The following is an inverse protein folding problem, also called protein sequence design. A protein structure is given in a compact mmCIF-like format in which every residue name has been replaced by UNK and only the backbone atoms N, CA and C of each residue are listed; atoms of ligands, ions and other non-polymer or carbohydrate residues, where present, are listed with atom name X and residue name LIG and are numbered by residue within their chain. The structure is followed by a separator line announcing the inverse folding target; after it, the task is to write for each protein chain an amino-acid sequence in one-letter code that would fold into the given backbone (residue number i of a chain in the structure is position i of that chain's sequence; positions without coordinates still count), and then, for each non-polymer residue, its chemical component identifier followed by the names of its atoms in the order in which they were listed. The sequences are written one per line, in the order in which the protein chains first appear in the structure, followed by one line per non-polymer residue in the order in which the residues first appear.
data_IF_928472946806
#
_entry.id   IF_928472946806
#
_cell.length_a   1.000
_cell.length_b   1.000
_cell.length_c   1.000
_cell.angle_alpha   90.00
_cell.angle_beta   90.00
_cell.angle_gamma   90.00
#
_symmetry.space_group_name_H-M   'P 1'
#
loop_
_entity.id
_entity.type
_entity.pdbx_description
1 polymer ?
#
# COMPACT_ATOMS: atom_id res chain seq x y z
N UNK A 1 -4.01 -36.45 68.03
CA UNK A 1 -2.48 -35.90 67.94
C UNK A 1 -2.56 -35.78 66.58
N UNK A 2 -2.69 -34.33 66.37
CA UNK A 2 -3.22 -33.17 64.94
C UNK A 2 -1.56 -32.75 64.66
N UNK A 3 -1.10 -33.46 64.01
CA UNK A 3 0.36 -32.74 63.33
C UNK A 3 0.01 -31.28 61.97
N UNK A 4 0.00 -30.11 62.49
CA UNK A 4 0.06 -29.00 61.63
C UNK A 4 1.38 -29.18 60.87
N UNK A 5 1.26 -29.16 59.27
CA UNK A 5 2.22 -28.89 58.33
C UNK A 5 1.73 -27.57 57.80
N UNK A 6 2.37 -26.49 57.99
CA UNK A 6 2.43 -25.04 57.44
C UNK A 6 3.08 -25.46 55.88
N UNK A 7 2.71 -25.36 55.13
CA UNK A 7 3.38 -25.50 53.60
C UNK A 7 2.88 -23.97 53.08
N UNK A 8 3.60 -23.15 53.11
CA UNK A 8 3.48 -21.46 52.14
C UNK A 8 3.07 -22.16 50.92
N UNK A 9 2.03 -22.37 50.21
CA UNK A 9 2.16 -22.19 48.87
C UNK A 9 1.84 -20.78 48.39
N UNK A 10 2.86 -20.56 47.96
CA UNK A 10 3.07 -19.22 46.60
C UNK A 10 2.32 -19.47 45.42
N UNK A 11 1.63 -18.78 45.51
CA UNK A 11 0.73 -18.45 44.42
C UNK A 11 1.62 -18.21 42.98
N UNK A 12 1.42 -19.14 42.22
CA UNK A 12 1.51 -18.76 40.50
C UNK A 12 0.20 -18.34 40.22
N UNK A 13 -0.04 -17.16 40.24
CA UNK A 13 -0.82 -16.28 39.14
C UNK A 13 -0.46 -16.54 37.65
N UNK A 14 -0.59 -17.32 37.23
CA UNK A 14 0.13 -17.20 35.41
C UNK A 14 -0.93 -16.37 34.82
N UNK A 15 -0.70 -15.18 35.01
CA UNK A 15 -1.10 -14.33 34.02
C UNK A 15 -0.72 -14.26 32.54
N UNK A 16 -1.40 -14.70 31.92
CA UNK A 16 -1.08 -15.14 30.40
C UNK A 16 -1.30 -13.79 29.79
N UNK A 17 -0.64 -13.04 29.76
CA UNK A 17 -0.44 -11.94 28.67
C UNK A 17 -0.50 -12.29 26.98
N UNK A 18 -1.87 -12.48 27.30
CA UNK A 18 -2.78 -12.25 25.74
C UNK A 18 -2.32 -11.52 24.77
N UNK A 19 -1.14 -11.98 24.05
CA UNK A 19 -0.49 -10.74 23.34
C UNK A 19 -1.77 -10.54 22.30
N UNK A 20 -2.50 -8.84 22.17
CA UNK A 20 -3.00 -8.50 21.38
C UNK A 20 -2.00 -8.10 20.21
N UNK A 21 -2.20 -8.89 18.63
CA UNK A 21 -1.92 -8.74 17.86
C UNK A 21 -3.48 -7.54 17.45
N UNK A 22 -2.94 -6.16 17.59
CA UNK A 22 -3.45 -4.96 17.12
C UNK A 22 -3.57 -5.29 15.51
N UNK A 23 -4.55 -4.59 14.89
CA UNK A 23 -4.64 -4.50 13.70
C UNK A 23 -3.90 -4.17 12.83
N UNK A 24 -2.47 -4.97 11.87
CA UNK A 24 -1.78 -4.37 11.01
C UNK A 24 -2.40 -3.27 10.38
N UNK A 25 -3.34 -2.03 10.73
CA UNK A 25 -3.42 -1.47 9.08
C UNK A 25 -2.68 -0.82 8.15
N UNK A 26 -2.78 -2.48 7.26
CA UNK A 26 -1.50 -1.72 6.17
C UNK A 26 -2.35 -1.04 5.27
N UNK A 27 -1.50 0.37 5.37
CA UNK A 27 -1.74 1.22 4.69
C UNK A 27 -1.69 1.15 3.29
N UNK A 28 -3.12 1.37 2.34
CA UNK A 28 -3.16 1.10 1.22
C UNK A 28 -2.24 1.77 0.20
N UNK A 29 -1.96 0.48 -0.60
CA UNK A 29 -0.45 0.55 -1.77
C UNK A 29 -0.79 1.32 -2.25
N UNK A 30 0.40 2.19 -2.55
CA UNK A 30 0.58 3.33 -3.86
C UNK A 30 1.54 2.46 -4.55
N UNK A 31 1.61 1.30 -5.30
CA UNK A 31 2.65 0.64 -5.50
C UNK A 31 2.34 -0.88 -6.17
N UNK A 32 2.30 -1.64 -7.23
CA UNK A 32 2.09 -2.82 -6.90
C UNK A 32 2.95 -3.44 -8.04
N UNK A 33 3.79 -4.63 -7.14
CA UNK A 33 4.73 -5.06 -7.57
C UNK A 33 4.82 -6.31 -7.76
N UNK A 34 3.78 -7.12 -8.24
CA UNK A 34 3.68 -8.54 -8.52
C UNK A 34 2.22 -8.58 -8.95
N UNK A 35 1.85 -9.55 -9.20
CA UNK A 35 0.91 -10.29 -10.39
C UNK A 35 -0.23 -11.07 -9.06
N UNK A 36 -1.94 -9.61 -8.95
CA UNK A 36 -2.57 -9.78 -8.54
C UNK A 36 -4.33 -9.38 -8.89
N UNK A 37 -5.21 -10.14 -8.07
CA UNK A 37 -6.47 -8.95 -8.54
C UNK A 37 -6.12 -8.34 -6.52
N UNK A 38 -6.21 -6.98 -7.40
CA UNK A 38 -6.31 -5.81 -6.10
C UNK A 38 -7.62 -4.77 -6.43
N UNK A 39 -8.23 -5.41 -4.65
CA UNK A 39 -9.60 -4.23 -3.99
C UNK A 39 -8.74 -3.22 -4.15
N UNK A 40 -9.60 -2.41 -4.72
CA UNK A 40 -9.56 -0.43 -5.08
C UNK A 40 -10.40 -0.45 -3.70
N UNK A 41 -9.40 0.86 -3.21
CA UNK A 41 -9.51 1.37 -1.81
C UNK A 41 -8.98 0.88 -0.33
N UNK A 42 -9.04 -0.65 -0.81
CA UNK A 42 -8.58 -1.65 0.05
C UNK A 42 -6.53 -1.80 0.39
N UNK A 43 -6.63 -2.66 -1.10
CA UNK A 43 -5.31 -2.89 -0.64
C UNK A 43 -4.37 -1.60 -2.26
N UNK A 44 -5.31 -0.86 -2.88
CA UNK A 44 -4.52 -0.10 -3.78
C UNK A 44 -5.42 1.23 -3.47
N UNK A 45 -4.81 2.44 -4.11
CA UNK A 45 -5.89 3.84 -3.92
C UNK A 45 -6.36 3.80 -5.08
N UNK A 46 -7.40 4.36 -5.36
CA UNK A 46 -7.52 4.98 -6.65
C UNK A 46 -7.05 6.36 -7.52
N UNK A 47 -6.61 6.27 -8.87
CA UNK A 47 -5.47 7.23 -9.17
C UNK A 47 -4.69 6.99 -10.44
N UNK A 48 -3.45 7.41 -11.21
CA UNK A 48 -3.64 7.11 -12.32
C UNK A 48 -1.77 6.22 -11.70
N UNK A 49 -2.05 5.23 -12.29
CA UNK A 49 -0.62 4.44 -12.37
C UNK A 49 0.18 4.41 -13.57
N UNK A 50 1.66 3.88 -13.81
CA UNK A 50 2.21 3.85 -14.76
C UNK A 50 3.33 2.42 -14.01
N UNK A 51 3.15 1.73 -15.44
CA UNK A 51 4.32 0.97 -15.35
C UNK A 51 5.60 1.22 -15.33
N UNK A 52 6.58 1.11 -14.65
CA UNK A 52 7.95 1.06 -14.65
C UNK A 52 8.80 0.19 -15.97
N UNK A 53 8.36 -0.71 -16.02
CA UNK A 53 8.60 -1.75 -17.27
C UNK A 53 7.24 -2.66 -17.50
N UNK A 54 6.82 -2.75 -18.66
CA UNK A 54 6.04 -4.14 -18.85
C UNK A 54 6.84 -5.45 -18.99
N UNK A 55 6.34 -6.39 -18.64
CA UNK A 55 7.35 -7.74 -18.72
C UNK A 55 6.86 -7.87 -20.27
N UNK A 56 7.61 -9.02 -21.19
CA UNK A 56 7.57 -9.94 -22.33
C UNK A 56 5.91 -9.69 -22.81
N UNK A 57 4.96 -9.82 -21.82
CA UNK A 57 3.74 -9.40 -22.05
C UNK A 57 2.87 -9.25 -20.80
N UNK A 58 2.46 -8.31 -20.68
CA UNK A 58 1.34 -7.39 -19.58
C UNK A 58 -0.44 -7.41 -20.15
N UNK A 59 -0.96 -7.90 -19.63
CA UNK A 59 -2.36 -8.12 -18.94
C UNK A 59 -3.03 -7.45 -17.98
N UNK A 60 -3.85 -6.59 -18.15
CA UNK A 60 -4.79 -5.70 -17.02
C UNK A 60 -5.93 -5.52 -17.23
N UNK A 61 -6.98 -5.59 -16.40
CA UNK A 61 -8.42 -5.23 -16.26
C UNK A 61 -9.13 -4.33 -15.34
N UNK A 62 -9.51 -3.58 -15.47
CA UNK A 62 -10.28 -2.82 -14.16
C UNK A 62 -11.63 -3.36 -14.12
N UNK A 63 -12.31 -3.94 -12.72
CA UNK A 63 -13.51 -4.32 -12.45
C UNK A 63 -14.21 -3.86 -11.84
N UNK A 64 -15.45 -4.42 -12.23
CA UNK A 64 -16.85 -3.69 -11.32
C UNK A 64 -17.39 -4.80 -10.25
N UNK A 65 -16.79 -6.28 -10.40
CA UNK A 65 -16.77 -7.14 -9.41
C UNK A 65 -15.68 -8.04 -9.34
N UNK A 66 -15.39 -8.77 -8.11
CA UNK A 66 -14.33 -9.84 -8.28
C UNK A 66 -15.10 -11.17 -8.54
N UNK A 67 -15.48 -11.75 -9.99
CA UNK A 67 -16.05 -12.70 -11.00
C UNK A 67 -15.30 -13.10 -12.05
N UNK A 68 -15.63 -14.35 -12.01
CA UNK A 68 -15.50 -14.92 -13.64
C UNK A 68 -15.74 -14.08 -15.01
N UNK A 69 -17.20 -13.47 -14.29
CA UNK A 69 -18.25 -13.21 -15.41
C UNK A 69 -17.48 -11.79 -16.20
N UNK A 70 -17.12 -12.22 -17.75
CA UNK A 70 -16.76 -11.47 -18.20
C UNK A 70 -17.93 -9.77 -18.57
N UNK A 71 -19.02 -9.43 -18.08
CA UNK A 71 -19.74 -8.51 -17.49
C UNK A 71 -19.32 -7.87 -16.66
N UNK A 72 -18.54 -7.91 -15.78
CA UNK A 72 -17.65 -7.31 -14.86
C UNK A 72 -16.46 -6.53 -15.00
N UNK A 73 -15.78 -7.03 -16.59
CA UNK A 73 -14.73 -5.95 -16.94
C UNK A 73 -15.44 -5.19 -17.35
N UNK A 74 -14.66 -3.78 -16.89
CA UNK A 74 -14.64 -2.30 -17.26
C UNK A 74 -14.29 -1.83 -18.25
N UNK A 75 -12.85 -2.56 -17.88
CA UNK A 75 -11.81 -1.91 -19.13
C UNK A 75 -10.93 -2.69 -19.22
N UNK A 76 -9.94 -3.22 -20.10
CA UNK A 76 -8.67 -4.25 -20.25
C UNK A 76 -8.20 -3.40 -21.25
N UNK A 77 -6.32 -3.83 -21.17
CA UNK A 77 -5.38 -3.86 -21.94
C UNK A 77 -4.14 -4.77 -21.73
N UNK A 78 -2.95 -4.11 -22.44
CA UNK A 78 -2.04 -4.58 -22.02
C UNK A 78 -0.80 -4.00 -23.22
N UNK A 79 0.39 -4.31 -23.25
CA UNK A 79 1.50 -4.32 -23.51
C UNK A 79 2.51 -5.09 -23.91
N UNK A 80 3.25 -5.15 -24.66
CA UNK A 80 4.40 -5.88 -25.43
C UNK A 80 5.77 -4.97 -25.07
N UNK A 81 6.73 -5.17 -24.46
CA UNK A 81 7.70 -4.83 -24.38
C UNK A 81 7.92 -2.93 -24.02
N UNK A 82 6.66 -2.51 -23.47
CA UNK A 82 6.43 -0.95 -23.48
C UNK A 82 6.19 -1.16 -21.64
N UNK A 83 5.64 0.29 -21.87
CA UNK A 83 5.40 0.92 -20.84
C UNK A 83 3.38 0.95 -20.75
N UNK A 84 2.56 1.17 -19.59
CA UNK A 84 1.71 1.14 -19.57
C UNK A 84 1.07 2.22 -18.52
N UNK A 85 0.03 3.15 -19.01
CA UNK A 85 -0.95 3.93 -18.06
C UNK A 85 -2.20 3.53 -18.01
N UNK A 86 -2.33 3.48 -16.63
CA UNK A 86 -4.15 3.37 -16.46
C UNK A 86 -4.16 3.99 -15.40
N UNK A 87 -5.76 4.66 -16.24
CA UNK A 87 -6.61 5.67 -14.76
C UNK A 87 -7.87 4.49 -13.83
N UNK A 88 -7.29 4.41 -12.72
CA UNK A 88 -8.27 3.15 -11.91
C UNK A 88 -9.01 4.26 -10.77
N UNK A 89 -10.51 3.71 -11.54
CA UNK A 89 -11.49 5.08 -11.02
C UNK A 89 -11.80 4.49 -9.17
N UNK A 90 -11.99 5.53 -8.65
CA UNK A 90 -12.80 5.27 -7.69
C UNK A 90 -14.10 4.34 -6.92
N UNK A 91 -14.85 4.42 -8.12
CA UNK A 91 -15.87 3.02 -8.48
C UNK A 91 -15.16 2.36 -9.20
N UNK A 92 -14.10 1.86 -9.25
CA UNK A 92 -13.99 0.12 -9.55
C UNK A 92 -13.60 -0.40 -8.12
N UNK A 93 -14.46 -2.05 -8.71
CA UNK A 93 -14.25 -2.95 -7.68
C UNK A 93 -12.43 -3.34 -6.93
N UNK A 94 -12.01 -3.81 -8.36
CA UNK A 94 -11.00 -4.61 -8.51
C UNK A 94 -9.95 -4.36 -9.75
N UNK A 95 -8.45 -4.11 -9.11
CA UNK A 95 -7.87 -4.00 -10.48
C UNK A 95 -6.85 -5.64 -11.08
N UNK A 96 -7.49 -5.65 -11.85
CA UNK A 96 -6.56 -7.10 -11.97
C UNK A 96 -5.53 -7.11 -13.06
N UNK A 97 -3.93 -7.68 -12.75
CA UNK A 97 -2.91 -7.53 -13.51
C UNK A 97 -2.13 -8.39 -13.44
N UNK A 98 -1.55 -8.90 -14.56
CA UNK A 98 -0.41 -9.86 -14.58
C UNK A 98 0.69 -9.54 -16.31
N UNK A 99 1.74 -10.22 -15.23
CA UNK A 99 3.23 -9.91 -16.23
C UNK A 99 3.45 -8.26 -16.72
N UNK A 100 2.58 -7.47 -16.07
CA UNK A 100 2.91 -5.99 -16.03
C UNK A 100 4.12 -5.86 -14.98
N UNK A 101 4.74 -6.36 -14.39
CA UNK A 101 6.20 -6.10 -13.19
C UNK A 101 5.57 -4.89 -12.67
N UNK A 102 6.25 -3.77 -12.30
CA UNK A 102 6.02 -2.97 -11.33
C UNK A 102 4.88 -1.79 -11.84
N UNK A 103 3.86 -1.09 -11.33
CA UNK A 103 2.72 -0.10 -11.46
C UNK A 103 3.68 0.59 -9.77
N UNK A 104 3.46 1.83 -10.27
CA UNK A 104 3.52 2.96 -9.61
C UNK A 104 2.56 4.22 -9.77
N UNK A 105 1.56 4.72 -8.70
CA UNK A 105 0.64 5.93 -8.45
C UNK A 105 1.58 6.92 -9.08
N UNK A 106 1.17 7.81 -10.13
CA UNK A 106 1.59 8.92 -10.57
C UNK A 106 0.87 9.97 -9.67
N UNK A 107 -0.92 9.90 -9.75
CA UNK A 107 -1.53 10.90 -9.37
C UNK A 107 -2.58 9.89 -8.55
N UNK A 108 -2.84 10.37 -7.43
CA UNK A 108 -4.39 9.86 -6.22
C UNK A 108 -5.16 10.51 -7.21
N UNK A 109 -6.55 9.85 -7.19
CA UNK A 109 -7.74 10.98 -7.65
C UNK A 109 -8.05 11.25 -6.17
N UNK A 110 -7.60 12.14 -5.68
CA UNK A 110 -7.70 13.51 -4.55
C UNK A 110 -9.19 13.10 -4.30
N UNK A 111 -10.36 12.72 -3.58
CA UNK A 111 -11.66 12.88 -3.30
C UNK A 111 -11.24 14.39 -2.48
N UNK A 112 -11.36 15.69 -3.41
CA UNK A 112 -11.25 17.79 -2.97
C UNK A 112 -12.05 17.50 -1.49
N UNK A 113 -12.16 17.15 -0.80
CA UNK A 113 -12.26 17.61 0.54
C UNK A 113 -11.39 17.69 1.29
N UNK A 114 -10.61 18.80 2.08
CA UNK A 114 -9.33 18.77 1.90
C UNK A 114 -8.72 17.91 3.19
N UNK A 115 -7.53 17.49 3.60
CA UNK A 115 -6.50 17.13 4.00
C UNK A 115 -4.97 16.69 3.52
N UNK A 116 -4.49 17.56 3.52
CA UNK A 116 -3.17 17.70 4.45
C UNK A 116 -2.12 16.22 4.07
N UNK A 117 -0.95 16.22 3.49
CA UNK A 117 0.71 15.85 3.96
C UNK A 117 0.93 14.57 2.68
N UNK A 118 2.01 15.11 2.10
CA UNK A 118 2.95 13.85 1.52
C UNK A 118 3.78 14.94 1.13
N UNK A 119 4.35 15.75 2.22
CA UNK A 119 5.86 16.49 2.19
C UNK A 119 7.22 15.33 1.11
N UNK A 120 7.68 15.64 0.74
CA UNK A 120 9.01 15.27 0.14
C UNK A 120 10.28 16.12 0.37
N UNK A 121 10.95 15.87 1.47
CA UNK A 121 12.10 16.72 1.81
C UNK A 121 13.13 16.56 0.79
N UNK A 122 13.87 17.68 0.72
CA UNK A 122 15.26 17.89 0.46
C UNK A 122 15.95 18.66 1.02
N UNK A 123 16.40 18.28 2.42
CA UNK A 123 17.66 17.85 3.12
C UNK A 123 18.69 18.22 2.50
N UNK A 124 19.68 19.39 2.04
CA UNK A 124 21.13 19.25 1.93
C UNK A 124 21.56 20.88 2.76
N UNK A 125 22.39 20.66 3.39
CA UNK A 125 22.66 21.34 4.63
C UNK A 125 24.13 21.59 4.24
N UNK A 126 25.10 23.15 4.46
CA UNK A 126 25.76 23.42 4.92
C UNK A 126 26.91 24.66 4.03
N UNK A 127 27.08 25.35 4.41
CA UNK A 127 28.70 25.95 3.89
C UNK A 127 28.61 27.59 4.17
N UNK A 128 28.81 28.14 5.32
CA UNK A 128 29.26 29.23 5.92
C UNK A 128 30.52 29.66 5.66
N UNK A 129 30.25 30.74 5.31
CA UNK A 129 31.60 31.80 4.59
C UNK A 129 31.61 33.20 4.49
N UNK A 130 32.00 33.97 5.51
CA UNK A 130 32.09 35.17 5.82
C UNK A 130 32.75 35.99 5.00
N UNK A 131 33.00 37.38 4.60
CA UNK A 131 33.98 38.03 4.07
C UNK A 131 33.37 39.29 2.82
N UNK A 132 33.65 40.39 3.90
CA UNK A 132 34.08 41.59 3.20
C UNK A 132 34.57 42.11 1.55
N UNK A 133 33.12 42.74 0.60
CA UNK A 133 33.68 44.48 1.32
C UNK A 133 35.46 44.70 0.23
N UNK A 134 35.11 45.91 -1.18
CA UNK A 134 35.75 47.11 -0.82
C UNK A 134 35.85 47.31 -2.47
N UNK A 135 35.31 48.96 -2.70
CA UNK A 135 35.54 49.49 -3.78
C UNK A 135 35.10 48.83 -5.07
#
# INVERSE_FOLDING_TARGET
MRKSLWVNGIALTAAALMSAAGPASATVADSMGYDSTFKVGVDIKPGVYTTTTAATICAWARLSAITDDLSAVLESGGAINGKVTVEIKPGDIAFFTTGCGTWKLQTTTSINTGSLGSGSAGSGSGGSGSGTGSS
#
